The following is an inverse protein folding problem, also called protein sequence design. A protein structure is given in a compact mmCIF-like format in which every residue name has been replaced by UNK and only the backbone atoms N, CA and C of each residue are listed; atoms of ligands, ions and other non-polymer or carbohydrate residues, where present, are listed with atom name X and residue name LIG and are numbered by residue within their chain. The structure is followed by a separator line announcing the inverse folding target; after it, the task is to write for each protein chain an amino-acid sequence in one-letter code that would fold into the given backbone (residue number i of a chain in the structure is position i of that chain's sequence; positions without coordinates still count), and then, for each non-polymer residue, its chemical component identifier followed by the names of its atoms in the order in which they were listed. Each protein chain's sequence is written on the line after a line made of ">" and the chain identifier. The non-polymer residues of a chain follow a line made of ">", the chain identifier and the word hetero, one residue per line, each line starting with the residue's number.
data_IF_364585613939
#
_entry.id   IF_364585613939
#
_cell.length_a   1.000
_cell.length_b   1.000
_cell.length_c   1.000
_cell.angle_alpha   90.00
_cell.angle_beta   90.00
_cell.angle_gamma   90.00
#
_symmetry.space_group_name_H-M   'P 1'
#
loop_
_entity.id
_entity.type
_entity.pdbx_description
1 polymer ?
#
# COMPACT_ATOMS: atom_id res chain seq x y z
N UNK A 1 -21.41 -15.49 -19.90
CA UNK A 1 -20.15 -16.22 -19.58
C UNK A 1 -20.05 -17.18 -20.02
N UNK A 2 -18.33 -16.77 -20.16
CA UNK A 2 -17.89 -17.81 -21.05
C UNK A 2 -17.41 -18.92 -20.72
N UNK A 3 -17.14 -20.09 -21.05
CA UNK A 3 -16.18 -21.43 -20.19
C UNK A 3 -15.04 -20.87 -19.71
N UNK A 4 -13.96 -20.04 -20.15
CA UNK A 4 -12.81 -19.44 -20.14
C UNK A 4 -12.60 -18.71 -19.09
N UNK A 5 -14.11 -17.61 -18.71
CA UNK A 5 -14.38 -16.76 -17.49
C UNK A 5 -14.24 -17.62 -16.26
N UNK A 6 -14.19 -18.43 -16.09
CA UNK A 6 -13.73 -19.26 -14.56
C UNK A 6 -12.82 -19.47 -14.64
N UNK A 7 -11.67 -19.96 -15.32
CA UNK A 7 -10.45 -20.51 -15.18
C UNK A 7 -9.49 -18.85 -14.66
N UNK A 8 -9.59 -17.91 -15.07
CA UNK A 8 -9.01 -16.73 -14.60
C UNK A 8 -9.91 -15.81 -12.97
N UNK A 9 -10.86 -16.48 -12.90
CA UNK A 9 -11.63 -16.31 -11.64
C UNK A 9 -11.16 -15.83 -10.61
N UNK A 10 -9.65 -16.52 -10.46
CA UNK A 10 -8.72 -16.08 -9.03
C UNK A 10 -7.78 -15.70 -9.52
N UNK A 11 -7.28 -15.28 -10.86
CA UNK A 11 -5.74 -14.54 -11.38
C UNK A 11 -6.04 -13.11 -11.39
N UNK A 12 -7.55 -12.27 -11.25
CA UNK A 12 -7.34 -10.97 -11.70
C UNK A 12 -6.01 -10.19 -10.58
N UNK A 13 -6.19 -10.43 -9.60
CA UNK A 13 -4.97 -10.20 -8.64
C UNK A 13 -3.18 -9.72 -9.59
N UNK A 14 -3.37 -10.47 -10.26
CA UNK A 14 -2.07 -10.69 -11.59
C UNK A 14 -2.06 -9.36 -12.16
N UNK A 15 -3.22 -8.79 -12.57
CA UNK A 15 -3.51 -7.68 -12.77
C UNK A 15 -2.81 -5.96 -12.42
N UNK A 16 -2.53 -6.15 -11.01
CA UNK A 16 -1.96 -5.33 -10.50
C UNK A 16 -0.16 -5.62 -10.81
N UNK A 17 0.18 -6.70 -11.04
CA UNK A 17 1.75 -6.71 -10.88
C UNK A 17 2.08 -5.86 -12.19
N UNK A 18 0.98 -5.90 -13.51
CA UNK A 18 1.13 -4.97 -14.72
C UNK A 18 1.71 -3.40 -14.34
N UNK A 19 2.28 -2.99 -15.05
CA UNK A 19 3.11 -1.74 -15.32
C UNK A 19 1.43 -0.80 -14.85
N UNK A 20 1.04 -0.89 -16.17
CA UNK A 20 -0.19 -0.03 -16.09
C UNK A 20 -1.06 0.11 -15.16
N UNK A 21 -1.23 -1.10 -14.35
CA UNK A 21 -2.40 -0.83 -13.45
C UNK A 21 -1.80 -1.08 -11.56
N UNK A 22 -0.75 -0.95 -11.47
CA UNK A 22 0.01 -0.97 -10.67
C UNK A 22 -0.15 -0.17 -9.45
N UNK A 23 -0.12 1.21 -9.99
CA UNK A 23 -0.18 2.42 -9.37
C UNK A 23 -1.63 3.16 -8.84
N UNK A 24 -2.61 2.24 -9.73
CA UNK A 24 -3.93 2.00 -9.40
C UNK A 24 -4.57 1.93 -7.76
N UNK A 25 -4.98 2.62 -7.37
CA UNK A 25 -5.22 2.90 -6.24
C UNK A 25 -7.17 3.22 -5.76
N UNK A 26 -7.58 3.00 -4.35
CA UNK A 26 -9.08 3.62 -4.25
C UNK A 26 -8.52 4.81 -4.06
N UNK A 27 -9.98 4.98 -4.13
CA UNK A 27 -9.81 7.04 -3.94
C UNK A 27 -9.63 7.25 -2.63
N UNK A 28 -8.81 8.31 -2.27
CA UNK A 28 -8.17 8.42 -0.99
C UNK A 28 -9.07 8.59 0.34
N UNK A 29 -10.27 8.82 0.25
CA UNK A 29 -11.08 8.79 1.24
C UNK A 29 -11.21 7.43 1.38
N UNK A 30 -11.64 6.57 0.98
CA UNK A 30 -11.73 4.92 1.00
C UNK A 30 -10.57 4.47 1.31
N UNK A 31 -9.25 4.96 0.82
CA UNK A 31 -7.84 4.35 1.50
C UNK A 31 -8.08 5.35 3.17
N UNK A 32 -8.62 5.89 3.40
CA UNK A 32 -8.23 6.17 4.68
C UNK A 32 -9.14 5.74 5.67
N UNK A 33 -10.12 5.67 5.09
CA UNK A 33 -11.42 4.70 5.80
C UNK A 33 -10.96 3.39 6.41
N UNK A 34 -10.48 2.49 5.52
CA UNK A 34 -10.04 1.35 5.12
C UNK A 34 -8.92 1.64 6.29
N UNK A 35 -7.57 2.78 6.42
CA UNK A 35 -6.66 2.32 7.54
C UNK A 35 -6.90 2.98 8.83
N UNK A 36 -8.17 3.62 8.94
CA UNK A 36 -9.08 3.84 10.34
C UNK A 36 -9.35 2.66 10.94
N UNK A 37 -10.12 1.67 9.81
CA UNK A 37 -10.95 0.53 10.49
C UNK A 37 -9.40 -0.60 10.57
N UNK A 38 -8.47 -0.60 9.90
CA UNK A 38 -6.87 -1.45 10.28
C UNK A 38 -6.64 -1.14 11.42
N UNK A 39 -6.66 0.40 11.82
CA UNK A 39 -5.99 0.86 12.78
C UNK A 39 -7.11 0.72 14.21
N UNK A 40 -8.40 0.67 14.24
CA UNK A 40 -9.06 0.52 15.23
C UNK A 40 -8.85 -1.45 15.90
N UNK A 41 -7.90 -2.36 15.08
CA UNK A 41 -8.14 -3.70 15.14
C UNK A 41 -6.62 -3.44 16.36
N UNK A 42 -5.50 -2.58 15.82
CA UNK A 42 -4.42 -2.84 16.58
C UNK A 42 -4.64 -2.00 18.58
N UNK A 43 -5.69 -1.52 18.54
CA UNK A 43 -6.46 -0.75 19.83
C UNK A 43 -7.30 -1.37 20.17
N UNK A 44 -7.90 -2.98 19.39
CA UNK A 44 -8.56 -3.21 20.49
C UNK A 44 -8.56 -4.37 21.42
N UNK A 45 -9.52 -4.12 22.35
CA UNK A 45 -9.00 -4.84 24.24
C UNK A 45 -9.24 -6.35 23.85
N UNK A 46 -10.04 -6.80 22.68
CA UNK A 46 -9.33 -8.42 22.25
C UNK A 46 -7.87 -8.66 22.40
N UNK A 47 -7.42 -9.52 23.13
CA UNK A 47 -6.30 -10.60 22.89
C UNK A 47 -6.31 -11.39 21.18
N UNK A 48 -6.51 -10.75 20.15
CA UNK A 48 -5.66 -11.27 18.96
C UNK A 48 -4.24 -12.11 19.16
N UNK A 49 -4.16 -13.33 18.36
CA UNK A 49 -3.16 -13.56 18.15
C UNK A 49 -2.51 -12.45 16.58
N UNK A 50 -1.26 -13.14 16.46
CA UNK A 50 -0.95 -12.62 15.06
C UNK A 50 -1.81 -13.21 13.21
N UNK A 51 -1.80 -14.69 13.36
CA UNK A 51 -3.19 -14.94 12.89
C UNK A 51 -4.49 -14.15 12.91
N UNK A 52 -5.27 -14.55 13.80
CA UNK A 52 -6.35 -13.89 13.77
C UNK A 52 -6.40 -12.49 13.54
N UNK A 53 -5.98 -11.58 13.68
CA UNK A 53 -5.14 -10.45 13.23
C UNK A 53 -5.29 -10.06 11.69
N UNK A 54 -4.16 -11.19 11.29
CA UNK A 54 -4.19 -10.80 9.60
C UNK A 54 -5.59 -11.26 8.86
N UNK A 55 -6.43 -12.46 9.65
CA UNK A 55 -7.82 -12.73 9.35
C UNK A 55 -8.35 -11.16 9.07
N UNK A 56 -8.75 -10.90 10.45
CA UNK A 56 -9.10 -9.30 10.67
C UNK A 56 -9.33 -8.34 9.40
N UNK A 57 -7.40 -7.97 9.20
CA UNK A 57 -7.11 -7.24 8.36
C UNK A 57 -7.26 -7.69 7.24
N UNK A 58 -7.52 -9.15 6.43
CA UNK A 58 -8.47 -9.37 5.38
C UNK A 58 -9.64 -9.53 5.04
N UNK A 59 -10.37 -9.63 6.14
CA UNK A 59 -12.14 -9.11 6.18
C UNK A 59 -12.11 -7.91 5.89
N UNK A 60 -11.86 -6.93 6.48
CA UNK A 60 -11.73 -5.29 6.42
C UNK A 60 -11.58 -5.13 5.03
N UNK A 61 -10.98 -5.49 4.66
CA UNK A 61 -10.27 -5.52 3.10
C UNK A 61 -10.78 -5.80 1.91
N UNK A 62 -12.32 -6.70 2.39
CA UNK A 62 -13.06 -7.32 1.65
C UNK A 62 -14.15 -6.49 1.92
N UNK A 63 -14.37 -6.07 3.31
CA UNK A 63 -15.74 -5.56 3.50
C UNK A 63 -15.52 -4.04 2.66
N UNK A 64 -14.14 -3.47 2.78
CA UNK A 64 -14.22 -2.16 2.21
C UNK A 64 -14.13 -2.31 0.62
N UNK A 65 -13.43 -3.11 0.13
CA UNK A 65 -13.80 -3.23 -1.77
C UNK A 65 -15.42 -3.78 -1.60
N UNK A 66 -15.98 -4.34 -1.10
CA UNK A 66 -17.35 -4.66 -1.97
C UNK A 66 -18.33 -3.24 -1.30
N UNK A 67 -18.23 -2.44 -0.22
CA UNK A 67 -18.97 -1.02 0.21
C UNK A 67 -18.21 -0.17 -0.94
N UNK A 68 -17.30 -0.18 -1.98
CA UNK A 68 -17.02 0.63 -2.99
C UNK A 68 -17.00 0.46 -4.24
N UNK A 69 -17.17 -1.08 -4.31
CA UNK A 69 -17.58 -1.43 -5.70
C UNK A 69 -19.29 -1.89 -5.97
N UNK A 70 -20.12 -0.15 -5.64
CA UNK A 70 -21.02 -0.21 -6.15
C UNK A 70 -21.54 -0.45 -7.58
N UNK A 71 -22.73 -0.61 -8.09
CA UNK A 71 -22.93 -1.38 -9.54
C UNK A 71 -22.79 -0.07 -10.60
N UNK A 72 -22.61 1.35 -10.37
CA UNK A 72 -21.98 1.91 -10.97
C UNK A 72 -20.42 2.59 -11.03
N UNK A 73 -19.70 2.12 -9.99
CA UNK A 73 -18.28 1.93 -10.04
C UNK A 73 -17.99 0.48 -10.47
N UNK A 74 -18.42 -0.83 -10.43
CA UNK A 74 -18.16 -1.67 -11.16
C UNK A 74 -18.17 -1.48 -12.33
N UNK A 75 -19.04 -0.77 -13.53
CA UNK A 75 -19.69 -0.67 -14.35
C UNK A 75 -17.94 0.41 -14.88
N UNK A 76 -18.19 1.70 -14.13
CA UNK A 76 -16.88 2.39 -14.66
C UNK A 76 -15.19 1.47 -14.05
N UNK A 77 -15.48 0.62 -13.70
CA UNK A 77 -14.11 -0.17 -13.89
C UNK A 77 -13.86 -0.88 -14.77
N UNK A 78 -15.09 -1.87 -14.96
CA UNK A 78 -15.16 -2.80 -16.02
C UNK A 78 -15.19 -2.32 -17.63
N UNK A 79 -15.68 -1.02 -17.65
CA UNK A 79 -15.12 -0.07 -19.02
C UNK A 79 -13.53 0.27 -18.99
N UNK A 80 -13.03 0.55 -17.83
CA UNK A 80 -11.59 0.81 -17.44
C UNK A 80 -10.84 -0.56 -17.70
N UNK A 81 -10.86 -2.01 -17.47
CA UNK A 81 -10.45 -3.18 -17.73
C UNK A 81 -10.79 -3.35 -19.13
N UNK A 82 -11.87 -3.32 -19.76
CA UNK A 82 -12.15 -3.38 -20.66
C UNK A 82 -10.86 -2.55 -22.50
N UNK A 83 -10.80 -1.74 -21.78
CA UNK A 83 -9.85 -0.90 -22.54
C UNK A 83 -8.28 -1.27 -22.13
N UNK A 84 -8.31 -1.55 -20.87
CA UNK A 84 -6.77 -2.23 -20.74
C UNK A 84 -6.95 -3.35 -21.54
N UNK A 85 -7.97 -4.41 -21.39
CA UNK A 85 -7.85 -5.57 -22.31
C UNK A 85 -7.49 -5.42 -23.91
N UNK A 86 -8.20 -4.48 -24.49
CA UNK A 86 -7.54 -3.71 -25.87
C UNK A 86 -6.00 -3.69 -25.88
N UNK A 87 -5.45 -2.41 -24.95
CA UNK A 87 -3.68 -2.59 -25.08
C UNK A 87 -2.82 -3.58 -24.43
N UNK A 88 -3.47 -4.73 -23.89
CA UNK A 88 -3.02 -5.79 -23.63
C UNK A 88 -2.70 -6.62 -24.87
N UNK A 89 -4.03 -6.51 -25.88
CA UNK A 89 -4.10 -7.37 -26.88
C UNK A 89 -2.97 -6.89 -28.43
N UNK A 90 -3.30 -5.26 -28.09
CA UNK A 90 -2.09 -4.78 -29.45
C UNK A 90 -0.85 -5.03 -28.86
N UNK A 91 -0.28 -4.71 -27.63
CA UNK A 91 0.84 -5.09 -27.20
C UNK A 91 1.43 -6.62 -27.25
N UNK A 92 0.49 -7.69 -27.74
CA UNK A 92 1.14 -9.15 -27.63
C UNK A 92 1.30 -9.33 -26.10
N UNK A 93 0.00 -9.27 -25.71
CA UNK A 93 0.06 -9.81 -23.83
C UNK A 93 -0.78 -10.38 -23.48
N UNK A 94 -1.61 -11.38 -24.67
CA UNK A 94 -2.67 -12.28 -24.38
C UNK A 94 -3.22 -12.85 -22.67
N UNK A 95 -2.87 -12.97 -22.49
CA UNK A 95 -2.83 -13.86 -21.09
C UNK A 95 -3.17 -12.21 -20.02
N UNK A 96 -2.52 -11.49 -20.12
CA UNK A 96 -2.82 -10.41 -19.17
C UNK A 96 -4.45 -9.83 -20.28
N UNK A 97 -4.54 -9.46 -21.16
CA UNK A 97 -5.98 -9.35 -21.96
C UNK A 97 -7.31 -10.15 -21.67
N UNK A 98 -6.81 -11.75 -21.37
CA UNK A 98 -8.09 -12.54 -20.99
C UNK A 98 -8.20 -12.61 -19.77
N UNK A 99 -7.19 -11.86 -18.92
CA UNK A 99 -7.55 -11.66 -17.26
C UNK A 99 -8.63 -10.55 -17.05
N UNK A 100 -7.79 -9.88 -18.07
CA UNK A 100 -8.59 -7.93 -18.13
C UNK A 100 -10.14 -8.09 -18.14
N UNK A 101 -10.58 -8.99 -19.44
CA UNK A 101 -11.80 -9.03 -20.17
C UNK A 101 -12.98 -9.88 -19.18
N UNK A 102 -12.12 -11.02 -18.68
CA UNK A 102 -12.41 -11.95 -17.49
C UNK A 102 -13.44 -11.30 -16.31
N UNK A 103 -12.40 -10.23 -15.58
CA UNK A 103 -12.65 -9.07 -14.65
C UNK A 103 -13.72 -8.58 -15.31
N UNK A 104 -13.70 -7.56 -15.81
CA UNK A 104 -14.66 -6.32 -17.22
C UNK A 104 -15.88 -7.00 -16.65
N UNK A 105 -15.93 -8.56 -17.53
CA UNK A 105 -17.05 -9.00 -17.43
C UNK A 105 -17.83 -9.61 -16.23
N UNK A 106 -17.11 -9.71 -14.85
CA UNK A 106 -17.48 -9.76 -14.15
C UNK A 106 -17.84 -8.85 -13.37
N UNK A 107 -17.64 -7.74 -13.08
CA UNK A 107 -17.88 -6.26 -12.63
C UNK A 107 -18.90 -5.89 -13.30
N UNK A 108 -19.17 -6.36 -15.06
CA UNK A 108 -20.18 -5.74 -15.56
C UNK A 108 -21.83 -6.16 -15.29
N UNK A 109 -21.44 -7.64 -14.95
CA UNK A 109 -22.56 -8.84 -14.65
C UNK A 109 -22.92 -8.97 -13.25
N UNK A 110 -22.31 -8.11 -12.22
CA UNK A 110 -22.23 -8.20 -10.90
C UNK A 110 -22.29 -9.62 -10.65
N UNK A 111 -21.78 -10.62 -10.77
CA UNK A 111 -21.17 -11.79 -10.04
C UNK A 111 -21.08 -11.64 -8.44
N UNK A 112 -21.57 -11.27 -7.78
CA UNK A 112 -21.60 -11.13 -6.03
C UNK A 112 -20.35 -12.38 -5.89
N UNK A 113 -20.03 -13.67 -6.20
CA UNK A 113 -19.32 -14.33 -5.92
C UNK A 113 -18.63 -15.51 -6.45
N UNK A 114 -17.16 -15.55 -6.34
CA UNK A 114 -16.35 -15.67 -5.52
C UNK A 114 -16.28 -13.64 -6.33
N UNK A 115 -16.08 -12.83 -5.23
CA UNK A 115 -15.78 -11.45 -5.26
C UNK A 115 -14.03 -11.35 -6.30
N UNK A 116 -14.86 -10.74 -6.89
CA UNK A 116 -13.66 -9.91 -7.73
C UNK A 116 -12.19 -9.77 -6.71
N UNK A 117 -11.16 -10.79 -7.21
CA UNK A 117 -9.74 -10.51 -6.99
C UNK A 117 -9.45 -9.16 -7.10
N UNK A 118 -9.54 -8.76 -8.35
CA UNK A 118 -9.04 -7.73 -8.94
C UNK A 118 -9.51 -6.15 -7.63
N UNK A 119 -10.21 -6.62 -7.32
CA UNK A 119 -11.21 -5.47 -6.78
C UNK A 119 -10.28 -5.55 -5.01
N UNK A 120 -10.68 -6.37 -4.47
CA UNK A 120 -9.90 -7.08 -3.11
C UNK A 120 -8.42 -6.67 -3.58
N UNK A 121 -7.55 -7.04 -4.45
CA UNK A 121 -6.09 -6.46 -4.49
C UNK A 121 -6.07 -4.88 -4.91
N UNK A 122 -6.85 -4.45 -5.24
CA UNK A 122 -6.83 -3.01 -5.43
C UNK A 122 -6.57 -2.83 -3.93
N UNK A 123 -7.84 -2.65 -2.63
CA UNK A 123 -7.69 -1.98 -1.77
C UNK A 123 -6.48 -2.95 -0.49
N UNK A 124 -6.61 -4.35 -0.85
CA UNK A 124 -5.15 -5.24 -0.13
C UNK A 124 -3.63 -4.29 -0.21
N UNK A 125 -3.34 -3.49 -1.56
CA UNK A 125 -2.34 -2.54 -1.20
C UNK A 125 -2.15 -1.53 -0.71
N UNK A 126 -3.46 -0.70 -0.12
CA UNK A 126 -3.28 0.06 0.66
C UNK A 126 -3.21 -0.46 2.18
N UNK A 127 -2.95 -1.49 2.82
CA UNK A 127 -2.41 -2.30 3.78
C UNK A 127 -1.49 -2.20 3.49
N UNK A 128 -0.44 -2.86 2.58
CA UNK A 128 0.63 -3.19 2.56
C UNK A 128 1.47 -1.85 2.46
N UNK A 129 1.20 -1.24 1.75
CA UNK A 129 1.92 0.21 1.68
C UNK A 129 1.72 1.20 2.75
N UNK A 130 0.82 1.04 3.69
CA UNK A 130 0.62 1.15 5.17
C UNK A 130 2.02 0.68 5.66
N UNK A 131 1.92 -0.17 5.99
CA UNK A 131 2.80 -1.30 6.83
C UNK A 131 4.47 -1.30 6.39
N UNK A 132 4.64 -0.95 4.77
CA UNK A 132 6.04 -0.84 4.45
C UNK A 132 6.06 0.72 5.05
N UNK A 133 5.73 1.83 4.96
CA UNK A 133 5.50 3.20 5.44
C UNK A 133 5.90 3.07 7.15
N UNK A 134 5.26 2.18 7.97
CA UNK A 134 5.54 2.15 9.38
C UNK A 134 6.56 1.69 9.35
N UNK A 135 7.17 0.45 9.16
CA UNK A 135 8.47 -0.66 9.11
C UNK A 135 9.41 0.37 8.92
N UNK A 136 9.08 1.50 7.76
CA UNK A 136 10.34 2.41 7.27
C UNK A 136 10.38 3.83 7.96
N UNK A 137 9.81 4.54 8.91
CA UNK A 137 9.38 5.03 9.69
C UNK A 137 10.16 4.48 11.12
N UNK A 138 9.92 3.10 11.82
CA UNK A 138 10.41 2.75 12.32
C UNK A 138 12.09 2.92 12.59
N UNK A 139 12.63 2.22 11.37
CA UNK A 139 13.71 2.09 10.93
C UNK A 139 14.47 3.53 11.15
N UNK A 140 13.66 4.30 10.68
CA UNK A 140 14.50 5.72 10.74
C UNK A 140 14.78 5.64 12.44
N UNK A 141 13.66 5.63 13.21
CA UNK A 141 13.86 6.11 14.52
C UNK A 141 14.40 5.38 15.31
N UNK A 142 15.12 4.10 15.16
CA UNK A 142 15.95 3.66 15.26
C UNK A 142 17.42 3.76 14.85
N UNK A 143 17.67 4.21 13.84
CA UNK A 143 18.72 4.53 13.40
C UNK A 143 19.28 5.79 13.69
N UNK A 144 18.31 6.63 14.42
CA UNK A 144 18.66 8.03 14.89
C UNK A 144 19.65 7.96 16.51
N UNK A 145 19.50 6.40 16.92
CA UNK A 145 20.56 6.60 18.07
C UNK A 145 21.79 5.56 17.56
N UNK A 146 22.69 6.42 16.90
CA UNK A 146 24.62 6.22 16.93
C UNK A 146 24.61 6.25 18.58
N UNK A 147 25.46 5.65 18.72
CA UNK A 147 26.35 5.45 20.37
C UNK A 147 27.20 5.95 20.11
N UNK A 148 27.80 6.88 20.50
CA UNK A 148 29.05 7.26 20.55
C UNK A 148 29.53 8.32 19.90
N UNK A 149 29.91 9.55 20.24
CA UNK A 149 30.90 10.80 20.09
C UNK A 149 32.14 10.37 20.60
N UNK A 150 33.00 9.95 20.11
CA UNK A 150 34.37 9.78 21.04
C UNK A 150 34.71 11.18 22.05
N UNK A 151 34.85 10.88 22.99
CA UNK A 151 35.19 12.29 23.67
C UNK A 151 36.59 12.85 23.16
N UNK A 152 36.47 13.92 22.61
CA UNK A 152 37.84 15.03 22.36
C UNK A 152 38.79 15.28 23.39
N UNK A 153 40.01 15.17 22.97
CA UNK A 153 41.32 14.97 24.15
C UNK A 153 40.86 16.34 24.48
N UNK A 154 41.33 16.51 25.86
CA UNK A 154 41.41 17.85 26.38
C UNK A 154 43.19 19.12 26.15
N UNK A 155 42.93 19.80 25.76
CA UNK A 155 44.32 21.00 25.68
C UNK A 155 43.98 21.64 26.41
N UNK A 156 45.40 21.16 27.22
CA UNK A 156 45.79 22.11 29.04
C UNK A 156 45.56 23.91 28.14
N UNK A 157 44.97 24.28 29.18
CA UNK A 157 45.24 25.71 29.62
C UNK A 157 46.60 26.36 29.55
N UNK A 158 46.96 27.40 28.43
CA UNK A 158 48.39 28.18 29.04
C UNK A 158 47.91 29.33 29.28
N UNK A 159 47.46 30.05 30.45
CA UNK A 159 47.97 31.11 31.06
C UNK A 159 48.68 32.25 30.44
N UNK A 160 48.48 32.81 29.60
CA UNK A 160 48.85 34.44 29.77
C UNK A 160 48.60 35.50 30.51
N UNK A 161 48.67 35.80 31.99
CA UNK A 161 48.75 36.73 32.76
C UNK A 161 49.61 37.94 32.10
N UNK A 162 49.16 38.86 31.29
CA UNK A 162 49.00 40.14 32.77
C UNK A 162 50.04 40.83 32.34
N UNK A 163 49.86 42.43 32.56
CA UNK A 163 49.17 43.63 31.82
C UNK A 163 49.97 45.16 31.68
N UNK A 164 50.16 45.57 30.81
CA UNK A 164 50.51 47.38 31.27
C UNK A 164 51.49 47.78 30.77
N UNK A 165 51.41 48.86 29.99
CA UNK A 165 52.59 49.81 29.83
C UNK A 165 53.42 49.87 28.89
N UNK A 166 53.82 50.79 28.04
CA UNK A 166 54.44 52.26 27.89
C UNK A 166 54.15 52.67 26.41
N UNK A 167 53.75 54.22 26.87
CA UNK A 167 53.49 55.25 25.27
C UNK A 167 54.83 55.43 24.84
N UNK A 168 54.58 55.95 22.90
CA UNK A 168 55.61 56.23 22.44
C UNK A 168 56.81 56.92 23.13
N UNK A 169 57.96 57.93 21.90
CA UNK A 169 57.77 58.16 20.46
C UNK A 169 58.31 56.68 19.28
#
# INVERSE_FOLDING_TARGET
>A
PEPDDVRHVLEGDQLHATPEIAEWMPPEPEMRRLMEAVQALASSPLALSGPQRQEQVQQRVRDAARAFFTPEVRQRYARRLWRMAAYFTETGRPLQADMARGEARRLFHGLDEPFSRFAETLFAKVVVLAAAGAQAQAAAATGAHAPGEPPAPAAPSNERRSPGGLILP
#
